data_IF_117902018666
#
_entry.id   IF_117902018666
#
_cell.length_a   1.000
_cell.length_b   1.000
_cell.length_c   1.000
_cell.angle_alpha   90.00
_cell.angle_beta   90.00
_cell.angle_gamma   90.00
#
_symmetry.space_group_name_H-M   'P 1'
#
loop_
_entity.id
_entity.type
_entity.pdbx_description
1 polymer ?
#
# COMPACT_ATOMS: atom_id res chain seq x y z
N UNK A 1 -2.53 -19.10 11.74
CA UNK A 1 -3.58 -18.90 12.78
C UNK A 1 -4.84 -19.38 12.55
N UNK A 2 -5.48 -19.57 11.05
CA UNK A 2 -6.40 -19.72 10.88
C UNK A 2 -6.91 -21.52 11.44
N UNK A 3 -5.87 -22.44 10.92
CA UNK A 3 -5.91 -23.86 11.45
C UNK A 3 -6.33 -23.86 13.12
N UNK A 4 -5.49 -23.54 13.73
CA UNK A 4 -5.54 -23.33 15.23
C UNK A 4 -6.76 -22.70 15.79
N UNK A 5 -7.79 -21.69 14.76
CA UNK A 5 -9.46 -21.47 15.54
C UNK A 5 -9.80 -23.01 14.73
N UNK A 6 -9.89 -23.52 13.76
CA UNK A 6 -10.63 -24.83 13.57
C UNK A 6 -10.55 -25.62 14.43
N UNK A 7 -9.77 -26.25 14.82
CA UNK A 7 -9.24 -26.81 15.92
C UNK A 7 -10.31 -26.31 17.44
N UNK A 8 -10.29 -25.35 17.50
CA UNK A 8 -10.70 -25.09 18.78
C UNK A 8 -12.51 -24.41 18.10
N UNK A 9 -12.75 -24.69 17.16
CA UNK A 9 -14.64 -24.85 16.74
C UNK A 9 -14.79 -26.56 16.91
N UNK A 10 -13.81 -27.09 16.76
CA UNK A 10 -13.84 -28.65 16.72
C UNK A 10 -13.76 -28.96 18.18
N UNK A 11 -13.62 -28.23 18.37
CA UNK A 11 -13.19 -28.98 20.37
C UNK A 11 -14.63 -28.30 21.13
N UNK A 12 -14.89 -27.29 20.54
CA UNK A 12 -16.08 -26.62 21.10
C UNK A 12 -17.23 -27.55 20.61
N UNK A 13 -17.28 -28.04 19.63
CA UNK A 13 -18.63 -28.97 19.58
C UNK A 13 -18.20 -30.19 19.98
N UNK A 14 -17.12 -31.05 19.93
CA UNK A 14 -16.93 -32.04 21.23
C UNK A 14 -17.09 -31.64 22.34
N UNK A 15 -16.97 -30.80 22.86
CA UNK A 15 -17.23 -30.71 24.55
C UNK A 15 -19.16 -30.22 24.35
N UNK A 16 -19.37 -29.55 23.65
CA UNK A 16 -20.87 -29.52 23.77
C UNK A 16 -21.54 -30.95 23.82
N UNK A 17 -20.90 -31.92 22.70
CA UNK A 17 -21.67 -33.28 22.94
C UNK A 17 -21.73 -34.19 24.00
N UNK A 18 -20.30 -33.74 24.70
CA UNK A 18 -19.86 -34.89 25.55
C UNK A 18 -20.51 -34.54 27.32
N UNK A 19 -20.70 -32.63 26.57
CA UNK A 19 -21.39 -31.90 28.06
C UNK A 19 -23.04 -32.48 27.77
N UNK A 20 -23.50 -32.75 27.25
CA UNK A 20 -24.46 -33.07 26.82
C UNK A 20 -24.93 -34.65 27.29
N UNK A 21 -24.52 -35.29 27.09
CA UNK A 21 -24.09 -36.93 27.03
C UNK A 21 -23.99 -36.97 28.47
N UNK A 22 -22.91 -36.16 29.00
CA UNK A 22 -22.43 -36.54 30.53
C UNK A 22 -23.24 -35.70 31.46
N UNK A 23 -23.86 -34.89 30.97
CA UNK A 23 -25.54 -34.31 31.75
C UNK A 23 -23.94 -33.28 32.63
N UNK A 24 -23.02 -32.61 31.85
CA UNK A 24 -21.82 -31.77 32.61
C UNK A 24 -22.49 -30.61 32.13
N UNK A 25 -23.58 -29.55 32.96
CA UNK A 25 -23.89 -28.85 32.45
C UNK A 25 -22.82 -27.58 32.40
N UNK A 26 -22.40 -27.10 33.66
CA UNK A 26 -20.97 -26.11 33.13
C UNK A 26 -20.36 -26.16 32.12
N UNK A 27 -19.46 -27.01 31.95
CA UNK A 27 -18.83 -27.21 30.46
C UNK A 27 -19.93 -27.06 29.24
N UNK A 28 -20.97 -27.29 29.27
CA UNK A 28 -22.01 -27.12 28.02
C UNK A 28 -22.21 -25.97 27.92
N UNK A 29 -22.46 -25.11 28.80
CA UNK A 29 -22.81 -23.79 28.77
C UNK A 29 -21.52 -22.43 28.56
N UNK A 30 -20.27 -23.16 28.59
CA UNK A 30 -19.30 -22.35 28.54
C UNK A 30 -18.73 -22.73 26.98
N UNK A 31 -19.28 -23.94 26.35
CA UNK A 31 -18.45 -23.70 24.96
C UNK A 31 -19.74 -24.08 24.15
N UNK A 32 -21.13 -23.62 24.34
CA UNK A 32 -22.11 -23.07 23.52
C UNK A 32 -22.38 -21.34 23.72
N UNK A 33 -21.21 -20.61 24.71
CA UNK A 33 -21.07 -19.50 24.18
C UNK A 33 -20.14 -19.43 23.40
N UNK A 34 -18.63 -20.13 23.81
CA UNK A 34 -17.31 -20.12 23.12
C UNK A 34 -17.61 -19.87 21.44
N UNK A 35 -18.84 -21.01 21.35
CA UNK A 35 -18.89 -21.58 19.85
C UNK A 35 -19.05 -20.29 18.85
N UNK A 36 -20.03 -19.41 19.12
CA UNK A 36 -20.65 -18.17 18.26
C UNK A 36 -19.38 -17.38 18.25
N UNK A 37 -18.41 -17.35 19.07
CA UNK A 37 -17.54 -16.29 19.30
C UNK A 37 -16.05 -16.92 18.25
N UNK A 38 -16.28 -18.09 18.48
CA UNK A 38 -15.15 -18.52 18.02
C UNK A 38 -15.00 -18.30 16.09
N UNK A 39 -16.68 -18.76 15.89
CA UNK A 39 -16.97 -18.79 14.77
C UNK A 39 -17.04 -17.09 13.97
N UNK A 40 -17.37 -15.96 15.01
CA UNK A 40 -17.40 -14.91 14.43
C UNK A 40 -15.95 -14.40 14.12
N UNK A 41 -14.73 -14.52 15.31
CA UNK A 41 -13.87 -14.05 14.86
C UNK A 41 -13.12 -14.24 13.78
N UNK A 42 -13.20 -16.52 13.07
CA UNK A 42 -12.88 -16.83 12.16
C UNK A 42 -13.39 -16.03 10.66
N UNK A 43 -14.78 -16.11 10.86
CA UNK A 43 -15.27 -14.85 9.70
C UNK A 43 -14.59 -13.66 9.84
N UNK A 44 -14.21 -12.73 10.56
CA UNK A 44 -13.59 -11.46 10.57
C UNK A 44 -12.53 -11.53 9.62
N UNK A 45 -11.48 -12.82 10.53
CA UNK A 45 -9.94 -12.79 9.77
C UNK A 45 -9.93 -13.89 8.56
N UNK A 46 -11.04 -14.36 7.89
CA UNK A 46 -11.08 -14.73 6.67
C UNK A 46 -11.35 -13.81 6.09
N UNK A 47 -12.33 -12.14 6.36
CA UNK A 47 -12.58 -11.22 5.54
C UNK A 47 -11.46 -10.55 5.70
N UNK A 48 -10.56 -10.30 6.64
CA UNK A 48 -8.98 -9.55 6.76
C UNK A 48 -8.46 -10.23 5.71
N UNK A 49 -7.89 -11.16 5.27
CA UNK A 49 -7.17 -12.21 4.57
C UNK A 49 -7.55 -12.02 3.26
N UNK A 50 -8.78 -11.87 2.57
CA UNK A 50 -9.23 -11.61 1.62
C UNK A 50 -9.09 -10.01 1.41
N UNK A 51 -9.86 -9.41 2.15
CA UNK A 51 -8.88 -7.90 1.90
C UNK A 51 -7.37 -7.30 1.98
N UNK A 52 -6.57 -8.11 2.32
CA UNK A 52 -5.34 -8.03 2.21
C UNK A 52 -5.07 -8.56 0.73
N UNK A 53 -5.63 -10.09 0.49
CA UNK A 53 -5.31 -10.06 -1.08
C UNK A 53 -5.93 -9.65 -2.28
N UNK A 54 -6.43 -8.96 -1.93
CA UNK A 54 -7.49 -8.25 -2.90
C UNK A 54 -6.77 -6.59 -2.82
N UNK A 55 -6.23 -6.05 -2.03
CA UNK A 55 -5.34 -5.23 -1.95
C UNK A 55 -3.85 -5.67 -2.33
N UNK A 56 -3.29 -6.90 -2.12
CA UNK A 56 -2.09 -7.19 -3.18
C UNK A 56 -2.49 -7.28 -4.86
N UNK A 57 -3.29 -7.48 -4.90
CA UNK A 57 -3.99 -7.84 -6.99
C UNK A 57 -3.80 -6.22 -7.08
N UNK A 58 -3.92 -5.28 -6.40
CA UNK A 58 -3.57 -4.16 -7.00
C UNK A 58 -5.02 -3.21 -7.48
N UNK A 59 -6.09 -4.11 -7.03
CA UNK A 59 -7.39 -3.22 -7.14
C UNK A 59 -8.12 -2.40 -6.15
N UNK A 60 -7.09 -2.02 -5.63
CA UNK A 60 -7.66 -1.09 -4.53
C UNK A 60 -8.89 0.11 -5.12
N UNK A 61 -10.39 -0.06 -4.93
CA UNK A 61 -11.06 0.97 -4.96
C UNK A 61 -10.85 1.75 -4.40
N UNK A 62 -9.95 3.09 -4.79
CA UNK A 62 -9.63 4.59 -3.57
C UNK A 62 -10.97 5.23 -2.97
N UNK A 63 -11.83 4.58 -3.21
CA UNK A 63 -13.24 5.09 -3.04
C UNK A 63 -13.39 5.18 -1.22
N UNK A 64 -12.25 4.47 -0.33
CA UNK A 64 -12.46 4.43 1.03
C UNK A 64 -11.59 4.86 1.48
N UNK A 65 -10.76 5.48 0.81
CA UNK A 65 -9.51 6.92 1.14
C UNK A 65 -10.10 8.35 0.96
N UNK A 66 -11.11 8.54 0.53
CA UNK A 66 -11.30 9.59 -0.28
C UNK A 66 -12.04 10.51 0.75
N UNK A 67 -12.76 9.98 2.43
CA UNK A 67 -13.12 10.62 3.58
C UNK A 67 -11.97 11.09 4.33
N UNK A 68 -10.57 10.98 3.95
CA UNK A 68 -9.59 11.45 4.89
C UNK A 68 -8.32 12.21 3.53
N UNK A 69 -9.21 12.83 2.66
CA UNK A 69 -8.38 13.33 1.36
C UNK A 69 -8.92 14.51 1.27
N UNK A 70 -8.13 16.18 0.87
CA UNK A 70 -8.78 16.89 0.66
C UNK A 70 -8.29 17.01 -1.05
N UNK A 71 -9.37 17.56 -1.96
CA UNK A 71 -9.59 17.81 -3.31
C UNK A 71 -8.38 18.94 -3.57
N UNK A 72 -8.08 19.07 -4.57
CA UNK A 72 -7.20 20.19 -4.92
C UNK A 72 -7.07 19.70 -6.59
N UNK A 73 -7.36 21.19 -7.46
CA UNK A 73 -7.74 21.26 -8.63
C UNK A 73 -6.50 22.23 -9.47
N UNK A 74 -5.50 21.26 -10.00
CA UNK A 74 -4.41 22.07 -10.58
C UNK A 74 -4.40 22.07 -11.87
N UNK A 75 -3.64 23.15 -12.30
CA UNK A 75 -3.53 23.98 -13.56
C UNK A 75 -2.03 23.08 -14.79
N UNK A 76 -2.45 23.34 -15.38
CA UNK A 76 -1.53 23.03 -16.53
C UNK A 76 0.16 23.93 -16.57
N UNK A 77 1.00 23.71 -15.90
CA UNK A 77 2.53 24.02 -15.57
C UNK A 77 2.51 23.94 -14.67
N UNK A 78 1.43 23.90 -13.59
CA UNK A 78 2.14 24.04 -12.09
C UNK A 78 2.96 23.04 -11.80
N UNK A 79 3.59 23.51 -10.90
CA UNK A 79 4.61 22.73 -9.72
C UNK A 79 3.76 22.40 -8.54
N UNK A 80 3.91 21.32 -8.42
CA UNK A 80 3.30 21.05 -7.16
C UNK A 80 4.04 20.69 -6.22
N UNK A 81 5.31 20.45 -6.31
CA UNK A 81 6.47 20.26 -5.59
C UNK A 81 7.66 20.42 -6.38
N UNK A 82 8.97 20.31 -5.54
CA UNK A 82 10.09 20.16 -6.13
C UNK A 82 10.94 19.17 -5.68
N UNK A 83 12.38 18.99 -6.77
CA UNK A 83 13.20 18.11 -5.62
C UNK A 83 13.79 19.01 -4.32
N UNK A 84 13.81 18.15 -3.23
CA UNK A 84 14.53 18.10 -2.15
C UNK A 84 13.64 19.30 -1.06
N UNK A 85 12.27 20.08 -1.46
CA UNK A 85 11.13 20.01 -0.87
C UNK A 85 10.76 19.27 0.44
N UNK A 86 10.71 19.70 1.58
CA UNK A 86 9.97 19.02 2.78
C UNK A 86 8.86 18.42 2.02
N UNK A 87 8.66 16.85 2.41
CA UNK A 87 7.71 16.33 2.18
C UNK A 87 6.60 16.10 3.08
N UNK A 88 5.26 16.50 3.44
CA UNK A 88 4.58 16.34 4.29
C UNK A 88 3.31 15.34 4.01
N UNK A 89 2.88 15.47 2.78
CA UNK A 89 1.89 14.88 2.03
C UNK A 89 2.45 13.65 1.34
N UNK A 90 1.22 13.21 0.34
CA UNK A 90 1.20 12.23 -1.01
C UNK A 90 -0.04 12.76 -1.60
N UNK A 91 0.00 12.77 -3.27
CA UNK A 91 -0.93 12.76 -3.93
C UNK A 91 -1.44 11.67 -4.75
N UNK A 92 -2.80 11.38 -4.77
CA UNK A 92 -3.30 10.61 -5.97
C UNK A 92 -3.97 11.40 -7.26
N UNK A 93 -3.39 10.86 -8.02
CA UNK A 93 -4.21 11.85 -8.71
C UNK A 93 -5.50 11.18 -9.85
N UNK A 94 -6.54 11.90 -9.61
CA UNK A 94 -7.98 11.55 -10.20
C UNK A 94 -8.07 11.68 -11.62
N UNK A 95 -7.56 13.14 -12.46
CA UNK A 95 -7.90 13.39 -13.73
C UNK A 95 -6.51 14.01 -13.76
N UNK A 96 -6.58 14.35 -15.19
CA UNK A 96 -5.63 15.02 -15.91
C UNK A 96 -3.62 14.07 -15.94
N UNK A 97 -2.99 14.94 -16.54
CA UNK A 97 -1.41 14.41 -16.42
C UNK A 97 -0.47 15.57 -15.74
N UNK A 98 0.20 14.35 -14.78
CA UNK A 98 1.31 14.76 -14.05
C UNK A 98 2.72 14.33 -14.81
N UNK A 99 4.06 15.19 -14.25
CA UNK A 99 4.80 14.44 -14.45
C UNK A 99 6.11 14.74 -14.18
N UNK A 100 7.36 13.45 -13.80
CA UNK A 100 8.44 13.65 -12.76
C UNK A 100 9.08 14.23 -13.79
N UNK A 101 9.82 15.18 -13.37
CA UNK A 101 11.06 16.45 -14.61
C UNK A 101 11.68 15.50 -14.42
N UNK A 102 12.88 15.12 -13.54
CA UNK A 102 13.74 14.61 -13.70
C UNK A 102 13.97 13.08 -14.38
N UNK A 103 13.03 12.16 -14.20
CA UNK A 103 12.75 10.81 -14.95
C UNK A 103 12.25 10.87 -16.06
N UNK A 104 11.35 12.18 -15.89
CA UNK A 104 10.18 11.95 -17.56
C UNK A 104 9.27 11.15 -17.61
N UNK A 105 8.95 10.74 -16.32
CA UNK A 105 7.79 9.66 -16.17
C UNK A 105 6.91 10.10 -15.67
N UNK A 106 5.48 10.14 -16.76
CA UNK A 106 3.97 10.75 -16.99
C UNK A 106 3.54 9.75 -15.76
N UNK A 107 2.79 10.59 -14.95
CA UNK A 107 1.91 9.87 -14.22
C UNK A 107 0.46 10.21 -14.32
N UNK A 108 -0.13 8.73 -14.70
CA UNK A 108 -1.62 8.94 -15.09
C UNK A 108 -2.55 8.95 -14.16
N UNK A 109 -4.07 9.14 -14.63
CA UNK A 109 -5.07 8.98 -13.05
C UNK A 109 -4.89 7.71 -12.66
N UNK A 110 -5.33 7.75 -11.33
CA UNK A 110 -4.91 6.32 -10.52
C UNK A 110 -4.01 5.90 -9.81
N UNK A 111 -2.13 6.86 -10.00
CA UNK A 111 -1.51 6.84 -9.64
C UNK A 111 -1.74 7.62 -8.27
N UNK A 112 -0.67 7.09 -7.83
CA UNK A 112 0.39 7.32 -6.18
C UNK A 112 1.27 8.55 -6.40
N UNK A 113 1.55 9.06 -5.77
CA UNK A 113 3.12 10.31 -6.17
C UNK A 113 3.68 10.45 -4.47
N UNK A 114 4.64 10.62 -4.42
CA UNK A 114 5.50 11.24 -3.47
C UNK A 114 5.33 10.25 -1.88
N UNK A 115 4.95 8.77 -2.10
CA UNK A 115 4.87 7.96 -1.32
C UNK A 115 6.56 8.07 -0.67
N UNK A 116 7.19 8.30 -1.49
CA UNK A 116 8.78 7.67 -1.27
C UNK A 116 9.21 8.35 -0.33
N UNK A 117 8.96 9.96 -0.41
CA UNK A 117 9.71 10.71 0.59
C UNK A 117 8.78 10.52 2.18
N UNK A 118 8.34 9.96 2.25
CA UNK A 118 7.53 9.11 3.50
C UNK A 118 8.20 8.30 4.75
N UNK A 119 8.81 7.49 3.39
CA UNK A 119 9.97 6.37 4.11
C UNK A 119 11.22 6.98 3.82
N UNK A 120 11.52 8.11 2.80
CA UNK A 120 12.88 8.78 3.05
C UNK A 120 13.59 9.49 4.73
N UNK A 121 14.68 8.78 5.05
CA UNK A 121 14.72 9.69 6.42
C UNK A 121 15.16 10.92 6.49
N UNK A 122 14.88 11.51 5.17
CA UNK A 122 15.28 12.90 5.14
C UNK A 122 14.32 13.73 4.96
N UNK A 123 12.80 13.13 4.54
CA UNK A 123 11.62 12.88 4.31
C UNK A 123 11.58 14.42 2.93
N UNK A 124 12.31 14.43 2.50
CA UNK A 124 12.66 15.35 1.01
C UNK A 124 11.90 14.55 -0.24
N UNK A 125 11.27 15.31 -0.95
CA UNK A 125 10.80 15.02 -2.19
C UNK A 125 11.87 14.80 -2.72
N UNK A 126 12.13 13.33 -3.51
CA UNK A 126 13.75 12.99 -4.52
C UNK A 126 13.33 13.54 -5.75
N UNK A 127 12.05 13.81 -6.39
CA UNK A 127 11.81 14.24 -7.73
C UNK A 127 10.89 15.32 -7.89
N UNK A 128 10.68 16.56 -8.68
CA UNK A 128 10.09 17.88 -8.72
C UNK A 128 8.75 16.83 -9.48
N UNK A 129 7.68 17.10 -9.24
CA UNK A 129 6.19 16.77 -9.76
C UNK A 129 5.67 18.35 -10.69
N UNK A 130 5.58 18.06 -11.75
CA UNK A 130 4.86 19.47 -12.45
C UNK A 130 3.92 18.61 -12.94
N UNK A 131 2.16 19.39 -13.33
CA UNK A 131 1.16 19.48 -14.02
C UNK A 131 1.34 19.60 -15.50
N UNK A 132 0.97 18.58 -16.30
CA UNK A 132 0.84 18.93 -17.51
C UNK A 132 -0.38 18.97 -18.24
N UNK A 133 -1.42 18.43 -17.87
CA UNK A 133 -2.74 18.51 -18.39
C UNK A 133 -3.67 18.87 -16.87
N UNK A 134 -4.12 20.13 -16.94
CA UNK A 134 -5.20 20.21 -16.01
C UNK A 134 -6.13 18.93 -15.38
N UNK A 135 -5.72 18.90 -14.22
CA UNK A 135 -6.98 18.24 -13.46
C UNK A 135 -6.98 18.34 -11.80
N UNK A 136 -7.61 16.78 -11.45
CA UNK A 136 -8.06 17.09 -10.02
C UNK A 136 -6.99 15.90 -9.01
N UNK A 137 -6.43 16.24 -7.86
CA UNK A 137 -5.71 15.53 -6.81
C UNK A 137 -6.02 15.11 -5.96
N UNK A 138 -6.43 14.23 -5.17
CA UNK A 138 -6.39 13.99 -4.10
C UNK A 138 -5.31 13.92 -2.81
N UNK A 139 -4.75 14.86 -2.20
CA UNK A 139 -4.22 15.04 -1.17
C UNK A 139 -4.27 14.25 0.53
N UNK A 140 -3.59 13.55 0.67
CA UNK A 140 -3.85 12.92 2.06
C UNK A 140 -2.25 12.99 2.75
N UNK A 141 -2.17 13.78 4.02
CA UNK A 141 -0.98 13.93 5.07
C UNK A 141 -0.36 13.22 5.71
N UNK A 142 1.11 12.51 6.13
CA UNK A 142 1.39 11.64 6.31
C UNK A 142 0.97 11.56 7.77
N UNK A 143 0.40 12.43 8.31
CA UNK A 143 -0.25 11.92 9.62
C UNK A 143 -1.80 11.23 9.30
N UNK A 144 -2.42 11.45 8.42
CA UNK A 144 -3.72 10.81 8.17
C UNK A 144 -3.14 9.21 7.82
N UNK A 145 -2.23 9.27 6.55
CA UNK A 145 -1.38 8.06 6.43
C UNK A 145 -0.94 7.17 7.63
N UNK A 146 -0.80 7.67 8.40
CA UNK A 146 -0.13 6.80 9.86
C UNK A 146 -1.73 6.45 10.65
N UNK A 147 -2.20 7.30 11.18
CA UNK A 147 -3.49 7.14 11.63
C UNK A 147 -4.68 5.53 10.53
N UNK A 148 -4.33 5.90 8.94
CA UNK A 148 -5.04 4.72 8.69
C UNK A 148 -4.59 3.24 8.97
N UNK A 149 -3.15 3.96 8.77
CA UNK A 149 -2.19 2.75 8.70
C UNK A 149 -1.99 1.45 10.31
N UNK A 150 -2.70 2.22 11.38
CA UNK A 150 -2.85 2.05 12.64
C UNK A 150 -4.78 1.28 12.83
N UNK A 151 -5.57 2.05 12.14
CA UNK A 151 -6.58 1.76 12.42
C UNK A 151 -6.91 0.75 10.96
N UNK A 152 -6.39 0.54 10.38
CA UNK A 152 -6.59 -0.66 8.87
C UNK A 152 -5.26 -1.18 8.66
N UNK A 153 -5.01 -2.17 9.25
CA UNK A 153 -3.69 -3.35 9.08
C UNK A 153 -3.89 -3.62 7.41
N UNK A 154 -4.73 -3.44 6.78
CA UNK A 154 -4.92 -3.71 5.72
C UNK A 154 -4.47 -2.93 4.47
N UNK A 155 -4.80 -0.87 5.12
CA UNK A 155 -3.76 -0.21 3.61
C UNK A 155 -2.57 -0.49 4.43
N UNK A 156 -1.70 -0.60 6.02
CA UNK A 156 -0.31 -0.27 5.85
C UNK A 156 0.47 -1.69 4.76
N UNK A 157 -0.20 -2.55 4.60
CA UNK A 157 0.39 -3.70 3.64
C UNK A 157 0.37 -3.70 2.43
N UNK A 158 -0.72 -2.94 1.94
CA UNK A 158 -0.84 -2.71 0.51
C UNK A 158 0.14 -1.32 0.80
N UNK A 159 0.41 -0.26 1.32
CA UNK A 159 1.13 0.81 1.16
C UNK A 159 2.36 0.30 1.48
N UNK A 160 2.92 -0.67 2.26
CA UNK A 160 4.30 -1.07 2.40
C UNK A 160 4.61 -1.94 0.49
N UNK A 161 3.87 -2.57 0.19
CA UNK A 161 3.54 -3.18 -1.34
C UNK A 161 3.83 -2.24 -2.26
N UNK A 162 3.28 -1.35 -1.95
CA UNK A 162 3.06 0.11 -3.45
C UNK A 162 4.57 0.71 -3.09
N UNK A 163 4.75 1.18 -2.11
CA UNK A 163 6.23 1.79 -1.78
C UNK A 163 7.28 0.32 -1.87
N UNK A 164 7.82 -0.72 -1.64
CA UNK A 164 8.71 -1.90 -1.92
C UNK A 164 8.67 -2.18 -3.63
N UNK A 165 7.27 -1.80 -4.11
CA UNK A 165 7.20 -1.93 -5.66
C UNK A 165 8.35 -1.24 -6.44
N UNK A 166 7.71 0.27 -6.30
CA UNK A 166 8.16 2.27 -6.69
C UNK A 166 10.08 1.58 -6.16
N UNK A 167 10.11 1.58 -5.09
CA UNK A 167 11.63 0.89 -4.72
C UNK A 167 12.35 0.37 -5.91
N UNK A 168 11.63 -1.17 -5.84
CA UNK A 168 12.58 -2.26 -7.03
C UNK A 168 12.61 -1.94 -8.50
N UNK A 169 11.41 -1.27 -8.83
CA UNK A 169 11.43 -0.21 -10.22
C UNK A 169 12.40 0.87 -10.51
N UNK A 170 12.95 1.54 -9.68
CA UNK A 170 13.45 2.56 -9.44
C UNK A 170 15.10 1.67 -9.38
N UNK A 171 15.40 0.74 -8.17
CA UNK A 171 16.54 0.72 -8.60
C UNK A 171 17.39 -0.62 -9.74
N UNK A 172 16.18 -1.31 -10.43
CA UNK A 172 16.14 -1.75 -12.08
C UNK A 172 16.15 -0.52 -12.45
N UNK A 173 15.63 0.33 -12.82
CA UNK A 173 15.74 1.29 -13.94
C UNK A 173 17.66 1.79 -13.47
N UNK A 174 18.09 2.33 -12.45
CA UNK A 174 19.20 2.43 -12.30
C UNK A 174 20.36 1.64 -12.66
N UNK A 175 19.94 0.41 -12.23
CA UNK A 175 20.99 -0.55 -12.97
C UNK A 175 21.21 -1.19 -14.30
N UNK A 176 19.93 -0.97 -15.19
CA UNK A 176 20.16 -0.67 -16.45
C UNK A 176 20.50 0.55 -16.96
N UNK A 177 20.34 1.62 -16.55
CA UNK A 177 21.61 2.97 -16.63
C UNK A 177 22.77 2.53 -16.52
N UNK A 178 23.28 2.27 -15.18
CA UNK A 178 24.51 2.26 -15.31
C UNK A 178 25.05 0.38 -16.23
N UNK A 179 24.64 -0.34 -16.33
CA UNK A 179 25.07 -1.64 -17.46
C UNK A 179 25.06 -0.53 -19.12
N UNK A 180 24.58 -0.03 -18.97
CA UNK A 180 24.53 1.15 -20.48
C UNK A 180 25.72 1.87 -20.23
N UNK A 181 25.48 2.78 -19.52
CA UNK A 181 27.17 3.55 -19.38
C UNK A 181 28.26 3.48 -19.31
N UNK A 182 28.34 1.81 -18.56
CA UNK A 182 29.61 0.75 -18.63
C UNK A 182 29.90 0.78 -20.37
N UNK A 183 28.54 -0.10 -20.67
CA UNK A 183 28.50 -0.60 -21.95
C UNK A 183 29.55 0.96 -23.60
N UNK A 184 28.83 2.12 -22.66
CA UNK A 184 29.20 3.25 -23.76
C UNK A 184 30.75 3.49 -23.25
N UNK A 185 31.13 3.52 -22.31
CA UNK A 185 32.50 3.69 -21.80
C UNK A 185 33.79 2.83 -22.34
N UNK A 186 33.36 1.41 -21.97
CA UNK A 186 33.99 0.28 -22.70
C UNK A 186 33.77 0.26 -24.45
N UNK A 187 32.84 0.98 -25.15
CA UNK A 187 33.39 1.34 -26.53
C UNK A 187 33.89 2.11 -26.85
N UNK A 188 34.04 3.43 -26.01
CA UNK A 188 34.60 4.20 -26.43
C UNK A 188 36.56 3.90 -25.96
N UNK A 189 36.90 3.47 -25.17
CA UNK A 189 38.08 3.16 -25.85
C UNK A 189 38.97 2.15 -26.41
N UNK A 190 38.08 1.17 -26.96
CA UNK A 190 38.51 1.12 -28.68
C UNK A 190 38.41 1.65 -29.34
N UNK A 191 37.94 2.75 -29.72
CA UNK A 191 38.04 3.54 -30.82
C UNK A 191 39.06 4.68 -30.90
N UNK A 192 39.93 5.05 -29.58
CA UNK A 192 41.22 5.74 -29.41
C UNK A 192 42.72 5.11 -29.75
N UNK A 193 42.59 3.86 -30.11
CA UNK A 193 43.57 2.84 -29.94
C UNK A 193 44.21 2.16 -31.65
N UNK A 194 43.59 2.97 -32.38
CA UNK A 194 43.96 3.31 -33.73
C UNK A 194 44.82 4.51 -34.35
#
# INVERSE_FOLDING_TARGET
MVPLRLLGIGSNVFFIAYGYLAAAYPPLLLHLLLLPLNIIRLREMNLLVKQVEKAASGDLNMSWIKPFTSSRRIKAGEVLFSRGDTANSLFFVVSGLCRLVESGIDITPGVIVGELAMISPDKTRTQTLRCVEAGELLEITYRQIMQLYYQNPTFGFFFLQLTSRRLFENMRKLETEVVQLRAKFAGSDCSDAF
#
